data_IF_704324366345
#
_entry.id   IF_704324366345
#
_cell.length_a   1.000
_cell.length_b   1.000
_cell.length_c   1.000
_cell.angle_alpha   90.00
_cell.angle_beta   90.00
_cell.angle_gamma   90.00
#
_symmetry.space_group_name_H-M   'P 1'
#
loop_
_entity.id
_entity.type
_entity.pdbx_description
1 polymer ?
#
# COMPACT_ATOMS: atom_id res chain seq x y z
N UNK A 1 4.87 7.33 -2.87
CA UNK A 1 4.22 6.20 -2.88
C UNK A 1 5.21 5.26 -3.64
N UNK A 2 4.80 5.82 -4.69
CA UNK A 2 5.58 5.32 -6.24
C UNK A 2 6.92 4.84 -5.95
N UNK A 3 7.76 5.99 -5.88
CA UNK A 3 9.09 6.29 -5.62
C UNK A 3 9.80 5.12 -4.70
N UNK A 4 8.92 5.03 -3.33
CA UNK A 4 9.15 4.39 -2.39
C UNK A 4 8.75 2.89 -3.10
N UNK A 5 7.48 2.74 -3.63
CA UNK A 5 7.72 1.08 -3.86
C UNK A 5 9.09 0.96 -5.09
N UNK A 6 9.52 1.36 -5.93
CA UNK A 6 10.57 1.31 -6.52
C UNK A 6 11.81 0.97 -5.97
N UNK A 7 12.09 1.81 -4.92
CA UNK A 7 12.76 1.37 -3.92
C UNK A 7 12.98 0.37 -3.66
N UNK A 8 11.60 -0.39 -2.96
CA UNK A 8 11.19 -1.26 -2.19
C UNK A 8 11.67 -2.94 -3.36
N UNK A 9 11.37 -2.45 -4.68
CA UNK A 9 11.39 -3.50 -5.37
C UNK A 9 12.96 -3.60 -5.91
N UNK A 10 14.12 -2.54 -5.85
CA UNK A 10 15.03 -2.67 -6.13
C UNK A 10 16.18 -3.52 -5.06
N UNK A 11 15.56 -2.98 -3.45
CA UNK A 11 16.52 -3.60 -2.55
C UNK A 11 16.07 -5.24 -2.16
N UNK A 12 15.02 -5.32 -3.10
CA UNK A 12 14.18 -6.87 -2.93
C UNK A 12 15.34 -7.63 -4.05
N UNK A 13 15.26 -7.69 -4.99
CA UNK A 13 16.18 -7.62 -5.84
C UNK A 13 17.73 -8.06 -5.32
N UNK A 14 17.99 -7.15 -4.81
CA UNK A 14 19.47 -7.42 -4.20
C UNK A 14 19.96 -8.03 -3.29
N UNK A 15 18.86 -8.68 -2.47
CA UNK A 15 18.49 -9.10 -1.65
C UNK A 15 18.82 -10.88 -1.81
N UNK A 16 18.55 -10.75 -3.63
CA UNK A 16 18.78 -12.43 -4.13
C UNK A 16 20.33 -12.83 -4.14
N UNK A 17 20.98 -11.44 -4.17
CA UNK A 17 22.81 -11.32 -4.55
C UNK A 17 23.39 -11.09 -3.32
N UNK A 18 23.03 -11.19 -2.10
CA UNK A 18 23.11 -11.17 -0.68
C UNK A 18 24.13 -12.23 -0.21
N UNK A 19 25.25 -12.28 -0.46
CA UNK A 19 26.69 -13.45 0.17
C UNK A 19 27.10 -13.26 1.21
N UNK A 20 26.73 -12.28 2.46
CA UNK A 20 27.18 -12.43 3.54
C UNK A 20 25.77 -11.74 4.46
N UNK A 21 26.02 -12.51 5.85
CA UNK A 21 25.11 -11.98 6.79
C UNK A 21 24.54 -10.47 7.26
N UNK A 22 25.71 -9.43 7.00
CA UNK A 22 25.49 -8.28 7.20
C UNK A 22 24.77 -7.30 5.90
N UNK A 23 24.96 -8.05 4.91
CA UNK A 23 24.37 -7.43 3.57
C UNK A 23 23.19 -8.07 3.88
N UNK A 24 22.79 -8.99 4.50
CA UNK A 24 21.02 -9.26 4.17
C UNK A 24 20.65 -8.49 5.25
N UNK A 25 21.11 -8.60 6.38
CA UNK A 25 21.02 -7.49 7.53
C UNK A 25 20.51 -5.72 6.86
N UNK A 26 21.21 -5.33 6.30
CA UNK A 26 21.42 -3.96 5.84
C UNK A 26 20.21 -3.77 4.90
N UNK A 27 19.88 -4.67 3.84
CA UNK A 27 19.19 -4.99 3.02
C UNK A 27 17.65 -4.85 3.49
N UNK A 28 17.43 -6.31 4.64
CA UNK A 28 16.00 -5.72 4.96
C UNK A 28 15.64 -4.99 5.85
N UNK A 29 16.87 -3.89 6.78
CA UNK A 29 16.42 -2.85 7.85
C UNK A 29 16.07 -1.73 6.06
N UNK A 30 16.49 -1.65 5.15
CA UNK A 30 16.19 -0.45 4.26
C UNK A 30 15.03 -0.99 3.30
N UNK A 31 14.33 -2.53 2.99
CA UNK A 31 13.07 -3.02 2.90
C UNK A 31 12.49 -2.44 3.67
N UNK A 32 12.40 -2.27 5.01
CA UNK A 32 11.36 -2.01 5.78
C UNK A 32 11.32 -0.47 6.05
N UNK A 33 12.52 0.12 5.71
CA UNK A 33 12.22 1.98 6.00
C UNK A 33 11.82 2.23 4.75
N UNK A 34 11.84 1.49 3.16
CA UNK A 34 10.76 1.47 1.97
C UNK A 34 9.24 1.35 1.93
N UNK A 35 9.28 0.34 3.01
CA UNK A 35 7.86 -0.16 3.50
C UNK A 35 6.82 0.33 4.28
N UNK A 36 7.04 1.03 5.29
CA UNK A 36 6.51 1.96 6.13
C UNK A 36 6.24 2.91 5.53
N UNK A 37 6.09 3.82 4.70
CA UNK A 37 5.06 4.81 3.92
C UNK A 37 4.07 4.36 3.74
N UNK A 38 4.27 2.76 2.65
CA UNK A 38 3.33 2.41 2.34
C UNK A 38 1.53 2.52 2.85
N UNK A 39 1.72 1.94 3.50
CA UNK A 39 0.00 1.59 4.71
C UNK A 39 -0.16 3.42 4.94
N UNK A 40 0.35 4.32 5.41
CA UNK A 40 -0.39 5.62 5.32
C UNK A 40 -0.35 6.39 4.13
N UNK A 41 0.36 6.10 3.24
CA UNK A 41 0.51 6.82 2.45
C UNK A 41 -0.87 5.98 1.35
N UNK A 42 -1.33 5.18 1.59
CA UNK A 42 -2.17 4.38 0.57
C UNK A 42 -3.41 4.85 1.61
N UNK A 43 -3.61 4.66 3.25
CA UNK A 43 -4.87 5.45 3.78
C UNK A 43 -5.01 7.15 3.32
N UNK A 44 -4.17 7.48 3.41
CA UNK A 44 -4.41 9.24 3.11
C UNK A 44 -4.35 9.37 1.61
N UNK A 45 -4.32 8.71 0.73
CA UNK A 45 -4.72 8.71 -0.78
C UNK A 45 -6.25 8.60 -0.64
N UNK A 46 -6.77 7.54 -0.03
CA UNK A 46 -7.93 7.14 -0.21
C UNK A 46 -8.83 8.18 0.55
N UNK A 47 -8.52 8.79 1.62
CA UNK A 47 -9.25 9.64 2.88
C UNK A 47 -8.89 10.78 1.98
N UNK A 48 -8.10 11.38 0.92
CA UNK A 48 -8.43 12.48 0.30
C UNK A 48 -9.53 12.27 -0.88
N UNK A 49 -10.03 11.28 -1.32
CA UNK A 49 -10.71 10.88 -2.48
C UNK A 49 -12.29 10.45 -1.99
N UNK A 50 -12.59 9.81 -0.94
CA UNK A 50 -13.63 9.09 -0.38
C UNK A 50 -14.04 9.53 1.18
N UNK A 51 -15.64 9.46 1.16
CA UNK A 51 -15.80 10.32 2.38
C UNK A 51 -15.73 9.46 3.56
N UNK A 52 -15.92 9.43 5.04
CA UNK A 52 -15.59 8.37 5.79
C UNK A 52 -16.65 7.30 6.20
N UNK A 53 -17.73 7.25 5.25
CA UNK A 53 -19.11 5.96 5.18
C UNK A 53 -18.63 4.93 3.74
N UNK A 54 -18.04 5.06 3.20
CA UNK A 54 -17.40 4.65 1.66
C UNK A 54 -15.62 4.36 1.79
N UNK A 55 -14.97 5.06 2.72
CA UNK A 55 -13.92 4.37 3.19
C UNK A 55 -13.33 3.11 3.70
N UNK A 56 -14.34 2.83 4.77
CA UNK A 56 -14.40 1.26 5.13
C UNK A 56 -14.83 0.20 4.25
N UNK A 57 -15.38 0.30 3.15
CA UNK A 57 -15.88 -0.48 2.03
C UNK A 57 -14.89 -0.53 1.03
N UNK A 58 -13.82 0.17 0.64
CA UNK A 58 -12.87 0.98 -0.08
C UNK A 58 -11.32 -0.22 0.55
N UNK A 59 -11.29 0.50 1.86
CA UNK A 59 -9.91 -0.33 3.04
C UNK A 59 -10.41 -2.21 2.85
N UNK A 60 -11.47 -2.17 2.83
CA UNK A 60 -11.99 -4.06 3.39
C UNK A 60 -11.60 -4.52 1.79
N UNK A 61 -11.58 -3.51 0.60
CA UNK A 61 -11.44 -4.38 -0.60
C UNK A 61 -10.06 -4.52 -0.58
N UNK A 62 -9.55 -3.27 -0.10
CA UNK A 62 -7.98 -3.40 -0.44
C UNK A 62 -7.34 -4.56 0.38
N UNK A 63 -7.83 -4.70 1.70
CA UNK A 63 -7.56 -5.93 2.52
C UNK A 63 -8.04 -7.70 1.78
N UNK A 64 -8.91 -7.67 1.51
CA UNK A 64 -8.84 -8.50 1.10
C UNK A 64 -8.43 -9.18 -0.38
N UNK A 65 -7.51 -7.88 -0.78
CA UNK A 65 -6.64 -8.11 -1.86
C UNK A 65 -5.10 -8.44 -1.42
N UNK A 66 -4.77 -7.91 -0.08
CA UNK A 66 -3.51 -8.58 0.62
C UNK A 66 -3.84 -9.70 1.09
N UNK A 67 -4.74 -10.33 1.28
CA UNK A 67 -5.05 -11.67 1.99
C UNK A 67 -4.96 -12.56 0.96
N UNK A 68 -5.38 -12.17 -0.46
CA UNK A 68 -5.71 -12.92 -1.71
C UNK A 68 -4.01 -12.91 -2.23
N UNK A 69 -3.14 -11.86 -2.20
CA UNK A 69 -1.94 -11.74 -2.70
C UNK A 69 -0.95 -13.22 -1.80
N UNK A 70 -1.34 -13.33 -0.63
CA UNK A 70 -0.53 -13.59 0.68
C UNK A 70 -1.03 -15.62 0.43
N UNK A 71 -2.84 -15.90 0.02
CA UNK A 71 -2.38 -16.87 -0.26
C UNK A 71 -1.83 -17.65 -1.32
N UNK A 72 -2.05 -16.50 -2.61
CA UNK A 72 -1.17 -16.71 -4.01
C UNK A 72 0.44 -17.17 -3.91
N UNK A 73 0.73 -16.15 -2.72
CA UNK A 73 2.23 -15.80 -2.98
C UNK A 73 3.01 -17.64 -2.51
N UNK A 74 2.56 -18.60 -1.71
CA UNK A 74 2.65 -19.71 -1.21
C UNK A 74 2.61 -20.46 -2.50
N UNK A 75 1.69 -20.38 -3.09
CA UNK A 75 1.70 -21.21 -4.43
C UNK A 75 2.85 -21.17 -5.49
N UNK A 76 3.12 -19.78 -5.67
CA UNK A 76 4.20 -19.09 -6.66
C UNK A 76 5.59 -19.57 -6.21
N UNK A 77 5.73 -19.85 -5.02
CA UNK A 77 7.10 -20.39 -3.93
C UNK A 77 6.86 -21.44 -4.48
N UNK A 78 5.82 -22.55 -4.13
CA UNK A 78 5.88 -23.60 -4.40
C UNK A 78 6.62 -24.31 -5.95
N UNK A 79 5.80 -23.45 -7.19
CA UNK A 79 6.25 -23.32 -8.36
C UNK A 79 7.54 -23.08 -8.72
N UNK A 80 8.26 -22.28 -8.21
CA UNK A 80 9.38 -21.94 -8.05
C UNK A 80 10.58 -22.76 -7.90
N UNK A 81 9.93 -23.37 -6.50
CA UNK A 81 11.00 -24.46 -5.66
C UNK A 81 11.03 -25.85 -6.47
N UNK A 82 9.56 -25.82 -7.08
CA UNK A 82 9.68 -27.24 -7.80
C UNK A 82 10.37 -27.10 -9.77
N UNK A 83 10.28 -25.79 -10.07
CA UNK A 83 10.85 -25.50 -11.29
C UNK A 83 12.18 -25.06 -11.78
N UNK A 84 12.97 -23.89 -10.30
CA UNK A 84 13.69 -23.44 -10.61
C UNK A 84 15.06 -23.43 -9.53
N UNK A 85 14.69 -23.88 -8.73
CA UNK A 85 15.62 -24.62 -7.86
C UNK A 85 17.07 -25.18 -8.29
N UNK A 86 18.01 -24.61 -8.47
CA UNK A 86 19.67 -25.18 -9.15
C UNK A 86 19.98 -24.56 -10.10
N UNK A 87 18.46 -23.67 -11.05
CA UNK A 87 18.60 -23.41 -12.44
C UNK A 87 19.92 -22.25 -12.06
N UNK A 88 20.33 -22.29 -13.06
CA UNK A 88 22.21 -21.22 -12.93
C UNK A 88 22.67 -21.50 -11.65
N UNK A 89 22.67 -22.38 -11.29
CA UNK A 89 23.62 -22.41 -9.67
C UNK A 89 22.61 -21.42 -8.55
N UNK A 90 21.69 -20.68 -8.51
CA UNK A 90 20.73 -19.92 -7.59
C UNK A 90 20.21 -20.58 -7.32
N UNK A 91 19.79 -20.59 -5.43
CA UNK A 91 18.58 -21.38 -4.73
C UNK A 91 17.47 -20.77 -5.33
N UNK A 92 16.60 -21.38 -5.16
CA UNK A 92 15.05 -21.72 -5.10
C UNK A 92 14.52 -20.00 -4.81
N UNK A 93 14.85 -19.07 -3.07
CA UNK A 93 14.82 -18.74 -2.83
C UNK A 93 15.75 -17.28 -3.36
N UNK A 94 16.71 -17.26 -4.11
CA UNK A 94 16.93 -16.19 -5.05
C UNK A 94 16.57 -15.95 -5.96
N UNK A 95 16.29 -16.82 -6.58
CA UNK A 95 14.79 -16.87 -7.83
C UNK A 95 13.27 -16.17 -7.27
N UNK A 96 13.17 -16.23 -6.41
CA UNK A 96 11.54 -15.66 -5.28
C UNK A 96 11.97 -14.27 -5.35
N UNK A 97 13.23 -13.71 -5.08
CA UNK A 97 12.98 -12.24 -4.77
C UNK A 97 13.36 -11.56 -6.25
N UNK A 98 13.95 -12.37 -7.04
CA UNK A 98 14.32 -11.53 -8.53
C UNK A 98 13.32 -11.68 -9.07
N UNK A 99 12.20 -12.44 -8.99
CA UNK A 99 10.86 -12.48 -9.74
C UNK A 99 10.08 -11.49 -9.20
N UNK A 100 9.34 -11.45 -7.66
CA UNK A 100 8.80 -10.57 -7.29
C UNK A 100 9.19 -9.22 -7.36
N UNK A 101 10.13 -9.20 -7.23
CA UNK A 101 11.52 -7.47 -6.94
C UNK A 101 11.05 -6.93 -8.24
N UNK A 102 11.26 -8.04 -9.91
CA UNK A 102 10.92 -7.31 -10.93
C UNK A 102 9.73 -7.47 -11.08
N UNK A 103 8.63 -7.99 -10.59
CA UNK A 103 7.05 -8.06 -11.00
C UNK A 103 6.70 -6.76 -10.50
N UNK A 104 7.18 -6.19 -9.03
CA UNK A 104 6.72 -5.28 -7.90
C UNK A 104 7.42 -4.24 -8.43
N UNK A 105 8.18 -3.92 -9.36
CA UNK A 105 9.05 -2.83 -10.11
C UNK A 105 8.09 -2.63 -11.38
N UNK A 106 7.61 -3.60 -12.45
CA UNK A 106 7.07 -2.84 -13.33
C UNK A 106 5.39 -2.79 -13.09
N UNK A 107 4.60 -3.22 -11.95
CA UNK A 107 4.07 -3.03 -10.96
C UNK A 107 3.79 -0.99 -10.56
N UNK A 108 5.15 -1.06 -9.30
CA UNK A 108 5.53 0.31 -9.52
C UNK A 108 5.58 1.50 -10.39
N UNK A 109 6.34 1.36 -11.77
CA UNK A 109 6.18 1.88 -12.44
C UNK A 109 4.52 2.09 -12.93
N UNK A 110 4.02 1.26 -13.71
CA UNK A 110 2.19 1.02 -13.68
C UNK A 110 1.55 2.26 -12.64
N UNK A 111 1.67 1.86 -11.61
CA UNK A 111 1.50 2.41 -10.45
C UNK A 111 1.85 4.22 -10.51
N UNK A 112 3.16 4.51 -10.75
CA UNK A 112 3.33 6.22 -11.16
C UNK A 112 2.45 6.45 -12.43
N UNK A 113 2.39 5.64 -13.28
CA UNK A 113 1.74 6.44 -14.24
C UNK A 113 -0.18 6.59 -14.34
N UNK A 114 -0.52 5.43 -13.34
CA UNK A 114 -1.98 5.30 -13.42
C UNK A 114 -2.26 5.83 -11.97
N UNK A 115 -1.80 5.92 -11.19
CA UNK A 115 -2.24 7.04 -9.84
C UNK A 115 -1.97 8.80 -10.11
N UNK A 116 -2.91 9.29 -10.04
CA UNK A 116 -2.91 10.61 -10.50
C UNK A 116 -2.43 10.94 -8.40
N UNK A 117 -1.38 11.37 -8.41
CA UNK A 117 -0.85 12.34 -6.79
C UNK A 117 -1.73 13.43 -5.97
N UNK A 118 -2.93 14.21 -7.19
CA UNK A 118 -3.64 15.18 -6.16
C UNK A 118 -4.88 15.13 -7.25
N UNK A 119 -6.04 14.84 -6.32
CA UNK A 119 -7.23 15.17 -6.41
C UNK A 119 -7.38 16.63 -7.23
N UNK A 120 -7.60 16.81 -8.49
CA UNK A 120 -7.97 17.83 -9.70
C UNK A 120 -6.40 17.45 -10.79
N UNK A 121 -5.61 16.36 -10.54
CA UNK A 121 -4.55 16.06 -11.30
C UNK A 121 -5.35 14.73 -12.20
N UNK A 122 -6.86 14.56 -12.25
CA UNK A 122 -6.85 13.26 -12.34
C UNK A 122 -7.11 13.18 -14.06
N UNK A 123 -5.98 12.42 -14.85
CA UNK A 123 -6.47 12.35 -16.10
C UNK A 123 -8.23 11.42 -16.55
N UNK A 124 -8.23 10.84 -16.34
CA UNK A 124 -9.66 10.07 -15.88
C UNK A 124 -11.07 10.51 -15.35
N UNK A 125 -11.21 11.78 -14.28
CA UNK A 125 -12.55 12.63 -13.90
C UNK A 125 -12.33 13.66 -14.49
N UNK A 126 -13.53 13.98 -14.96
CA UNK A 126 -13.83 15.05 -15.45
C UNK A 126 -13.79 16.42 -14.03
N UNK A 127 -13.40 17.77 -14.37
CA UNK A 127 -13.47 18.55 -13.47
C UNK A 127 -14.61 18.78 -12.74
N UNK A 128 -15.47 18.53 -12.90
CA UNK A 128 -17.10 18.78 -12.33
C UNK A 128 -17.10 17.58 -11.35
N UNK A 129 -17.10 16.37 -11.17
CA UNK A 129 -16.88 15.37 -10.24
C UNK A 129 -16.15 15.58 -9.95
N UNK A 130 -14.82 15.79 -9.75
CA UNK A 130 -14.07 16.71 -8.50
C UNK A 130 -14.56 17.38 -7.70
N UNK A 131 -14.82 18.48 -8.21
CA UNK A 131 -15.65 19.52 -7.60
C UNK A 131 -16.57 19.05 -6.78
N UNK A 132 -17.68 18.20 -7.70
CA UNK A 132 -18.80 17.42 -6.54
C UNK A 132 -18.02 16.67 -5.42
N UNK A 133 -16.93 15.81 -5.36
CA UNK A 133 -16.29 15.24 -4.22
C UNK A 133 -16.09 16.13 -3.54
N UNK A 134 -15.27 16.93 -3.98
CA UNK A 134 -14.65 17.90 -2.65
C UNK A 134 -15.37 18.67 -2.03
N UNK A 135 -16.87 18.92 -2.31
CA UNK A 135 -17.73 20.19 -2.19
C UNK A 135 -18.47 18.84 -0.90
N UNK A 136 -18.25 17.65 -1.45
CA UNK A 136 -19.26 16.46 -0.56
C UNK A 136 -18.55 16.05 0.65
N UNK A 137 -16.94 16.11 0.64
CA UNK A 137 -15.99 16.00 1.16
C UNK A 137 -15.78 17.01 2.46
N UNK A 138 -16.14 18.32 2.13
CA UNK A 138 -15.82 19.48 2.90
C UNK A 138 -17.38 19.40 3.66
N UNK A 139 -18.62 19.42 2.96
CA UNK A 139 -19.95 19.28 4.07
C UNK A 139 -19.60 18.10 4.68
N UNK A 140 -19.13 17.11 4.65
CA UNK A 140 -18.80 16.12 5.69
C UNK A 140 -18.40 16.24 6.61
N UNK A 141 -17.24 16.80 6.43
CA UNK A 141 -16.23 17.58 7.89
C UNK A 141 -16.86 18.39 8.60
N UNK A 142 -17.95 19.50 7.87
CA UNK A 142 -18.16 20.60 8.33
C UNK A 142 -19.71 19.94 9.05
N UNK A 143 -20.06 18.81 8.94
CA UNK A 143 -21.10 18.45 9.82
C UNK A 143 -20.71 17.88 10.78
N UNK A 144 -19.95 16.99 10.78
CA UNK A 144 -19.19 16.80 12.02
C UNK A 144 -18.35 17.42 13.06
N UNK A 145 -18.16 19.34 12.69
CA UNK A 145 -17.71 19.86 13.34
C UNK A 145 -18.78 20.71 14.12
N UNK A 146 -19.69 20.59 13.37
CA UNK A 146 -21.19 21.25 14.06
C UNK A 146 -22.05 20.08 15.34
N UNK A 147 -21.52 18.59 14.84
CA UNK A 147 -21.81 17.77 16.00
C UNK A 147 -21.54 17.63 17.44
N UNK A 148 -19.86 18.29 17.70
CA UNK A 148 -19.53 17.57 18.29
C UNK A 148 -18.76 19.65 19.05
N UNK A 149 -19.05 19.80 20.13
CA UNK A 149 -18.00 20.10 21.39
C UNK A 149 -16.97 19.52 21.88
N UNK A 150 -15.52 19.89 21.45
CA UNK A 150 -14.71 18.99 22.06
C UNK A 150 -14.83 18.09 23.48
N UNK A 151 -15.52 19.32 24.29
CA UNK A 151 -15.85 18.60 25.67
C UNK A 151 -16.89 17.51 25.54
N UNK A 152 -17.97 17.86 24.46
CA UNK A 152 -18.77 16.61 24.60
C UNK A 152 -18.20 15.35 24.02
N UNK A 153 -17.34 15.45 23.04
CA UNK A 153 -17.29 14.30 22.11
C UNK A 153 -16.20 13.20 23.01
N UNK A 154 -15.24 14.46 24.30
CA UNK A 154 -14.71 13.46 24.96
C UNK A 154 -15.15 12.95 26.25
N UNK A 155 -16.14 13.31 26.64
CA UNK A 155 -17.62 13.08 27.37
C UNK A 155 -18.14 12.05 26.68
N UNK A 156 -18.11 12.01 25.93
CA UNK A 156 -19.13 10.96 25.03
C UNK A 156 -18.25 9.68 24.62
N UNK A 157 -16.83 9.80 23.72
CA UNK A 157 -15.51 8.98 24.42
C UNK A 157 -15.71 7.96 25.71
N UNK A 158 -15.49 8.84 26.85
CA UNK A 158 -15.25 8.40 28.29
C UNK A 158 -16.35 7.61 28.72
N UNK A 159 -17.22 7.81 27.98
CA UNK A 159 -19.04 7.14 28.50
C UNK A 159 -19.20 5.99 28.13
N UNK A 160 -18.25 5.75 26.67
CA UNK A 160 -18.74 4.76 25.73
C UNK A 160 -18.04 3.40 26.23
N UNK A 161 -18.50 3.00 27.27
CA UNK A 161 -18.11 1.80 27.90
C UNK A 161 -18.66 0.65 27.04
N UNK A 162 -18.06 0.20 26.25
CA UNK A 162 -18.53 -0.63 25.70
C UNK A 162 -17.04 -1.56 25.06
N UNK A 163 -16.35 -2.18 25.58
CA UNK A 163 -15.29 -3.13 25.60
C UNK A 163 -15.35 -3.54 27.07
#
# INVERSE_FOLDING_TARGET
>A
MGVCMCGWAIFSAFTAMADNYVHLLVLRSLLGWFEAPFYPGAIYLLSRFYTKSELATRLAILYCGQLSSSAFSGLITAGIFAGLDGMKGLHGWQWLFIIEGSATFLAAIGGIFLLPDTPGKTRWLTAEENACSVMRLEEDNMNELKHETPIQGLMSALKDYQV
#
